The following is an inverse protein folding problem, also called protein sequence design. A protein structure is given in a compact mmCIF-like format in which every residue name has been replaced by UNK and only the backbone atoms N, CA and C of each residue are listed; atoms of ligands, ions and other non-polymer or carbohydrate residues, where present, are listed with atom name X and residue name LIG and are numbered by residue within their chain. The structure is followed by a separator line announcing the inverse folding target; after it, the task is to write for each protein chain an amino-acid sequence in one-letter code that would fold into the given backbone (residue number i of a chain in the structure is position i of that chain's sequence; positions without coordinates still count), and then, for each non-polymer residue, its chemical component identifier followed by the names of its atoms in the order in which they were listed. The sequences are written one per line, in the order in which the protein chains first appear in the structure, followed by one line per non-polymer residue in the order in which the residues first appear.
data_IF_673863081983
#
_entry.id   IF_673863081983
#
_cell.length_a   1.000
_cell.length_b   1.000
_cell.length_c   1.000
_cell.angle_alpha   90.00
_cell.angle_beta   90.00
_cell.angle_gamma   90.00
#
_symmetry.space_group_name_H-M   'P 1'
#
loop_
_entity.id
_entity.type
_entity.pdbx_description
1 polymer ?
#
# COMPACT_ATOMS: atom_id res chain seq x y z
N UNK A 1 -15.43 4.65 -5.27
CA UNK A 1 -14.30 2.89 -5.66
C UNK A 1 -13.35 4.19 -6.40
N UNK A 2 -12.10 3.72 -6.43
CA UNK A 2 -10.85 4.91 -7.02
C UNK A 2 -11.07 4.37 -8.96
N UNK A 3 -10.68 5.92 -9.13
CA UNK A 3 -10.57 5.50 -10.82
C UNK A 3 -9.39 5.97 -11.10
N UNK A 4 -8.96 6.44 -12.42
CA UNK A 4 -7.76 6.08 -13.39
C UNK A 4 -7.59 7.80 -13.04
N UNK A 5 -8.75 8.57 -12.81
CA UNK A 5 -8.30 10.25 -13.06
C UNK A 5 -7.72 10.62 -11.50
N UNK A 6 -8.49 9.94 -10.43
CA UNK A 6 -7.54 10.30 -8.87
C UNK A 6 -6.46 9.09 -8.60
N UNK A 7 -6.20 8.28 -9.84
CA UNK A 7 -5.08 7.80 -9.29
C UNK A 7 -3.69 8.76 -9.67
N UNK A 8 -4.14 8.93 -11.33
CA UNK A 8 -2.70 10.41 -11.88
C UNK A 8 -2.68 11.58 -10.95
N UNK A 9 -3.81 11.85 -10.15
CA UNK A 9 -3.48 13.02 -9.38
C UNK A 9 -3.00 12.66 -8.04
N UNK A 10 -3.51 11.64 -7.33
CA UNK A 10 -2.08 10.55 -6.43
C UNK A 10 -0.53 10.74 -7.21
N UNK A 11 -0.68 10.00 -7.80
CA UNK A 11 0.78 10.20 -8.47
C UNK A 11 1.48 11.71 -9.24
N UNK A 12 0.90 12.58 -9.42
CA UNK A 12 1.34 13.53 -9.51
C UNK A 12 1.53 14.58 -8.44
N UNK A 13 1.18 14.06 -6.98
CA UNK A 13 1.25 14.80 -5.80
C UNK A 13 2.81 14.26 -5.51
N UNK A 14 2.84 13.00 -5.71
CA UNK A 14 4.25 12.14 -5.53
C UNK A 14 4.04 11.42 -3.92
N UNK A 15 5.32 10.34 -4.09
CA UNK A 15 5.75 10.10 -2.54
C UNK A 15 5.27 11.07 -1.41
N UNK A 16 5.11 10.77 -0.44
CA UNK A 16 5.18 11.29 0.69
C UNK A 16 4.62 10.65 2.00
N UNK A 17 3.99 11.95 2.49
CA UNK A 17 3.41 11.35 4.04
C UNK A 17 2.12 10.52 4.02
N UNK A 18 1.30 10.62 2.95
CA UNK A 18 0.45 9.55 3.25
C UNK A 18 0.28 8.50 1.57
N UNK A 19 1.26 8.68 0.88
CA UNK A 19 1.89 7.89 -0.55
C UNK A 19 2.77 7.35 -0.67
N UNK A 20 2.85 6.64 -0.83
CA UNK A 20 4.29 5.26 -1.24
C UNK A 20 4.24 4.78 -2.54
N UNK A 21 4.90 4.36 -3.72
CA UNK A 21 5.36 4.07 -4.65
C UNK A 21 6.11 3.15 -4.53
N UNK A 22 5.50 1.67 -5.60
CA UNK A 22 6.60 0.42 -5.19
C UNK A 22 6.60 -0.60 -6.76
N UNK A 23 7.21 -0.58 -7.54
CA UNK A 23 7.15 -0.85 -8.53
C UNK A 23 6.59 -2.58 -8.44
N UNK A 24 6.99 -3.00 -7.45
CA UNK A 24 6.70 -4.63 -6.49
C UNK A 24 6.19 -4.96 -5.30
N UNK A 25 5.79 -5.91 -4.65
CA UNK A 25 5.47 -6.45 -3.78
C UNK A 25 6.93 -7.24 -3.16
N UNK A 26 7.01 -6.61 -2.26
CA UNK A 26 8.03 -7.85 -1.29
C UNK A 26 7.80 -7.28 0.25
N UNK A 27 9.05 -7.78 0.84
CA UNK A 27 8.79 -8.03 2.53
C UNK A 27 8.96 -6.33 3.07
N UNK A 28 9.66 -5.04 2.38
CA UNK A 28 9.85 -3.91 2.85
C UNK A 28 8.43 -3.49 3.42
N UNK A 29 7.45 -3.74 2.58
CA UNK A 29 5.58 -3.60 2.45
C UNK A 29 5.46 -3.19 4.04
N UNK A 30 6.01 -4.08 4.99
CA UNK A 30 5.87 -4.61 6.17
C UNK A 30 6.45 -3.16 7.29
N UNK A 31 6.72 -2.84 6.41
CA UNK A 31 7.53 -1.36 7.42
C UNK A 31 6.34 -0.51 6.98
N UNK A 32 6.41 -0.35 5.28
CA UNK A 32 5.50 0.92 5.19
C UNK A 32 4.07 0.91 5.28
N UNK A 33 3.60 -0.08 5.74
CA UNK A 33 2.38 -0.83 6.91
C UNK A 33 2.17 -0.24 8.43
N UNK A 34 3.36 -0.09 8.49
CA UNK A 34 3.43 0.05 10.07
C UNK A 34 3.73 1.46 10.30
N UNK A 35 4.54 2.22 9.16
CA UNK A 35 4.35 3.50 9.35
C UNK A 35 3.32 4.66 9.28
N UNK A 36 2.46 3.73 8.04
CA UNK A 36 1.14 4.34 7.91
C UNK A 36 0.36 4.19 9.22
N UNK A 37 0.18 2.92 9.20
CA UNK A 37 -1.12 2.71 10.61
C UNK A 37 -0.46 3.49 11.86
N UNK A 38 0.93 3.61 12.28
CA UNK A 38 1.28 4.90 13.38
C UNK A 38 0.60 5.92 12.76
N UNK A 39 1.04 6.10 11.70
CA UNK A 39 0.57 8.18 11.71
C UNK A 39 -0.75 8.51 10.75
N UNK A 40 -1.36 9.16 10.24
CA UNK A 40 -2.75 9.12 9.89
C UNK A 40 -2.68 8.23 8.54
N UNK A 41 -2.57 7.26 8.51
CA UNK A 41 -2.99 6.38 7.36
C UNK A 41 -2.12 6.72 6.16
N UNK A 42 -2.31 5.83 5.06
CA UNK A 42 -2.07 6.22 3.73
C UNK A 42 -2.48 5.62 2.57
N UNK A 43 -1.74 5.21 1.53
CA UNK A 43 -1.67 4.26 0.49
C UNK A 43 -0.44 4.05 -0.04
N UNK A 44 -0.20 2.93 -0.50
CA UNK A 44 0.75 1.94 -1.06
C UNK A 44 0.54 1.26 -3.04
N UNK A 45 1.09 2.46 -3.71
CA UNK A 45 0.49 2.10 -5.02
C UNK A 45 1.90 1.02 -6.25
N UNK A 46 1.22 -0.06 -5.89
CA UNK A 46 2.14 -1.01 -6.15
C UNK A 46 1.89 -1.02 -7.87
N UNK A 47 3.09 -1.35 -8.35
CA UNK A 47 3.35 -1.29 -10.02
C UNK A 47 3.71 0.31 -10.63
N UNK A 48 3.95 1.32 -9.76
CA UNK A 48 4.04 2.61 -9.93
C UNK A 48 5.99 1.99 -9.32
N UNK A 49 6.74 3.28 -10.48
CA UNK A 49 7.86 3.63 -10.22
C UNK A 49 8.41 4.60 -9.20
N UNK A 50 9.48 4.97 -9.23
CA UNK A 50 9.55 6.13 -7.73
C UNK A 50 9.86 7.60 -7.86
N UNK A 51 9.74 7.62 -9.61
CA UNK A 51 9.34 8.43 -10.51
C UNK A 51 8.31 8.85 -10.96
N UNK A 52 7.20 7.96 -10.54
CA UNK A 52 5.73 8.31 -10.38
C UNK A 52 4.89 7.55 -12.02
N UNK A 53 5.84 6.70 -12.74
CA UNK A 53 5.83 5.98 -13.98
C UNK A 53 4.93 4.55 -13.29
N UNK A 54 3.82 4.47 -14.95
CA UNK A 54 2.34 3.67 -13.98
C UNK A 54 3.15 2.22 -15.49
N UNK A 55 4.42 1.41 -14.04
CA UNK A 55 4.30 0.15 -14.71
C UNK A 55 3.81 -0.70 -15.07
N UNK A 56 2.88 -1.00 -14.05
CA UNK A 56 1.42 -2.16 -13.59
C UNK A 56 2.33 -3.38 -13.08
N UNK A 57 1.46 -4.05 -12.65
CA UNK A 57 1.99 -5.29 -12.39
C UNK A 57 0.58 -6.55 -12.54
N UNK A 58 1.14 -7.92 -12.67
CA UNK A 58 0.02 -9.23 -12.80
C UNK A 58 -0.25 -9.30 -11.42
N UNK A 59 -1.63 -8.61 -11.07
CA UNK A 59 -2.35 -8.49 -9.78
C UNK A 59 -2.94 -10.05 -9.62
N UNK A 60 -1.93 -11.19 -8.79
CA UNK A 60 -2.61 -12.36 -8.65
C UNK A 60 -3.42 -12.56 -7.40
N UNK A 61 -3.96 -13.49 -6.65
CA UNK A 61 -4.45 -13.95 -5.47
C UNK A 61 -3.04 -13.86 -4.40
N UNK A 62 -2.41 -14.86 -5.12
CA UNK A 62 -0.55 -14.93 -4.52
C UNK A 62 -0.13 -13.51 -4.16
N UNK A 63 0.00 -12.33 -4.59
CA UNK A 63 -0.10 -11.02 -4.18
C UNK A 63 -0.11 -10.50 -2.91
N UNK A 64 -1.71 -10.77 -3.15
CA UNK A 64 -2.89 -10.06 -2.08
C UNK A 64 -2.81 -10.89 -1.14
N UNK A 65 -2.39 -12.29 -1.02
CA UNK A 65 -2.23 -13.02 0.30
C UNK A 65 -0.71 -13.08 0.91
N UNK A 66 -0.01 -12.86 0.18
CA UNK A 66 1.58 -12.20 0.32
C UNK A 66 1.27 -10.99 1.26
N UNK A 67 0.69 -10.13 0.81
CA UNK A 67 0.41 -8.93 1.47
C UNK A 67 -0.69 -9.18 3.12
N UNK A 68 -1.54 -9.22 2.73
CA UNK A 68 -2.54 -10.27 3.61
C UNK A 68 -1.44 -10.67 4.75
N UNK A 69 -0.83 -11.61 4.49
CA UNK A 69 0.10 -11.96 5.22
C UNK A 69 0.98 -11.45 6.51
N UNK A 70 1.44 -10.72 5.34
CA UNK A 70 2.69 -9.46 6.34
C UNK A 70 1.67 -8.55 7.27
N UNK A 71 0.64 -7.93 7.08
CA UNK A 71 -0.19 -7.55 7.77
C UNK A 71 -0.80 -8.03 9.09
N UNK A 72 -1.17 -9.60 8.63
CA UNK A 72 -2.02 -9.98 9.65
C UNK A 72 -0.26 -10.77 10.99
N UNK A 73 0.82 -11.03 10.43
CA UNK A 73 2.06 -10.63 11.46
C UNK A 73 2.50 -9.76 12.22
N UNK A 74 1.65 -8.39 11.99
CA UNK A 74 1.98 -7.29 12.91
C UNK A 74 1.23 -7.32 14.33
N UNK A 75 2.14 -6.35 14.76
CA UNK A 75 0.98 -6.89 16.23
C UNK A 75 0.69 -5.17 16.62
N UNK A 76 -0.82 -4.65 16.89
CA UNK A 76 -1.46 -5.69 16.40
C UNK A 76 -1.81 -5.66 15.02
N UNK A 77 -2.54 -6.99 14.78
CA UNK A 77 -2.75 -7.08 13.45
C UNK A 77 -3.29 -6.22 12.59
N UNK A 78 -2.99 -5.76 11.27
CA UNK A 78 -3.39 -4.80 10.26
C UNK A 78 -4.23 -5.49 9.69
N UNK A 79 -5.36 -4.22 9.38
CA UNK A 79 -6.87 -4.38 8.40
C UNK A 79 -6.57 -3.21 7.30
N UNK A 80 -6.10 -3.75 5.74
CA UNK A 80 -6.20 -3.41 5.21
C UNK A 80 -7.46 -3.52 4.20
N UNK A 81 -7.22 -2.50 3.04
CA UNK A 81 -8.53 -2.81 2.13
C UNK A 81 -7.32 -2.31 0.89
N UNK A 82 -7.60 -3.58 0.06
CA UNK A 82 -7.11 -4.13 -1.61
C UNK A 82 -7.89 -3.55 -2.64
N UNK A 83 -7.68 -2.79 -3.42
CA UNK A 83 -8.35 -2.70 -4.87
C UNK A 83 -7.54 -2.20 -5.94
N UNK A 84 -7.55 -2.23 -7.00
CA UNK A 84 -7.17 -2.46 -8.20
C UNK A 84 -7.61 -1.59 -8.90
N UNK A 85 -6.33 -0.52 -10.22
CA UNK A 85 -7.33 0.58 -11.12
C UNK A 85 -6.21 0.13 -12.23
N UNK A 86 -6.86 -0.72 -12.83
CA UNK A 86 -6.84 -1.31 -14.18
C UNK A 86 -5.27 -2.23 -13.17
N UNK A 87 -4.39 -2.00 -14.27
CA UNK A 87 -2.82 -3.14 -13.83
C UNK A 87 -2.08 -2.36 -11.92
N UNK A 88 -2.34 -1.66 -11.39
CA UNK A 88 -2.38 -0.59 -10.31
C UNK A 88 -2.72 -1.31 -9.17
N UNK A 89 -2.36 -2.15 -7.85
CA UNK A 89 -2.77 -2.69 -6.86
C UNK A 89 -2.60 -1.75 -5.88
N UNK A 90 -3.79 -0.83 -5.26
CA UNK A 90 -4.09 0.07 -3.68
C UNK A 90 -3.81 -0.79 -2.64
N UNK A 91 -2.80 -0.44 -2.11
CA UNK A 91 -3.05 -1.31 -0.15
C UNK A 91 -3.51 -0.11 -0.10
N UNK A 92 -4.87 -0.12 0.62
CA UNK A 92 -5.28 1.53 1.60
C UNK A 92 -4.67 1.11 3.09
N UNK A 93 -3.67 1.73 3.96
CA UNK A 93 -3.71 1.60 5.27
C UNK A 93 -4.28 2.62 5.81
N UNK A 94 -5.47 2.06 6.74
CA UNK A 94 -6.00 3.50 7.71
C UNK A 94 -5.15 3.34 9.12
N UNK A 95 -5.25 4.48 9.36
CA UNK A 95 -4.74 4.94 10.97
C UNK A 95 -5.13 3.74 11.47
N UNK A 96 -4.28 3.24 12.46
CA UNK A 96 -4.74 2.31 13.29
C UNK A 96 -4.81 2.69 14.66
N UNK A 97 -6.15 2.00 15.49
CA UNK A 97 -6.32 2.60 16.75
C UNK A 97 -5.88 2.49 17.39
N UNK A 98 -4.72 1.65 17.93
CA UNK A 98 -3.88 0.47 18.74
C UNK A 98 -2.38 0.58 18.71
N UNK A 99 -2.29 1.91 18.78
CA UNK A 99 -0.91 2.33 18.38
C UNK A 99 0.15 2.21 19.70
N UNK A 100 1.48 1.57 19.55
CA UNK A 100 1.94 1.12 18.34
C UNK A 100 2.22 -0.10 17.99
N UNK A 101 2.14 0.14 16.49
CA UNK A 101 2.36 -1.20 15.76
C UNK A 101 3.55 -1.35 15.48
N UNK A 102 3.35 -2.84 15.02
CA UNK A 102 4.99 -3.30 14.73
C UNK A 102 5.19 -4.73 14.01
N UNK A 103 5.68 -5.06 12.68
CA UNK A 103 6.00 -6.14 12.30
C UNK A 103 7.23 -6.75 12.34
N UNK A 104 7.21 -7.81 12.82
CA UNK A 104 8.74 -8.68 12.77
C UNK A 104 9.26 -9.00 11.15
#
# INVERSE_FOLDING_TARGET
MMNIKELKLIIAEGEGYSTEFKENADKSLAKELVAFSNSSGGKILLGVSDDGELRGIKITNRIKSFILDLARNCDPPLVLQLFSVGNILIIDVPEGKHKPYQCK
#
